data_IF_413999998520
#
_entry.id   IF_413999998520
#
_cell.length_a   1.000
_cell.length_b   1.000
_cell.length_c   1.000
_cell.angle_alpha   90.00
_cell.angle_beta   90.00
_cell.angle_gamma   90.00
#
_symmetry.space_group_name_H-M   'P 1'
#
loop_
_entity.id
_entity.type
_entity.pdbx_description
1 polymer ?
#
# COMPACT_ATOMS: atom_id res chain seq x y z
N UNK A 1 -22.38 4.27 5.24
CA UNK A 1 -21.46 4.65 4.15
C UNK A 1 -21.78 3.33 3.63
N UNK A 2 -21.75 2.79 1.96
CA UNK A 2 -21.87 1.82 1.54
C UNK A 2 -20.86 1.41 0.16
N UNK A 3 -19.97 0.47 0.37
CA UNK A 3 -19.00 0.27 -0.70
C UNK A 3 -19.73 -0.77 -2.32
N UNK A 4 -20.61 0.08 -3.39
CA UNK A 4 -20.99 -0.55 -4.17
C UNK A 4 -20.10 -0.76 -5.25
N UNK A 5 -20.66 -1.38 -6.14
CA UNK A 5 -19.65 -1.02 -7.56
C UNK A 5 -19.47 0.08 -8.19
N UNK A 6 -19.80 1.11 -8.01
CA UNK A 6 -19.05 2.21 -8.68
C UNK A 6 -17.81 2.59 -7.77
N UNK A 7 -18.01 2.27 -6.64
CA UNK A 7 -16.87 2.21 -5.24
C UNK A 7 -15.64 1.22 -5.52
N UNK A 8 -16.15 0.22 -6.19
CA UNK A 8 -15.19 -1.19 -6.31
C UNK A 8 -14.51 -0.50 -7.55
N UNK A 9 -15.39 0.26 -8.34
CA UNK A 9 -14.48 0.76 -10.08
C UNK A 9 -13.38 1.53 -9.84
N UNK A 10 -14.06 2.80 -9.08
CA UNK A 10 -13.00 4.06 -8.16
C UNK A 10 -11.83 3.28 -7.73
N UNK A 11 -11.94 2.43 -6.51
CA UNK A 11 -10.82 1.71 -5.75
C UNK A 11 -10.06 0.95 -6.68
N UNK A 12 -9.94 0.32 -7.85
CA UNK A 12 -9.42 -0.88 -8.85
C UNK A 12 -8.76 0.39 -9.65
N UNK A 13 -9.52 1.52 -9.92
CA UNK A 13 -8.62 2.56 -10.84
C UNK A 13 -7.47 2.83 -10.05
N UNK A 14 -7.74 3.38 -8.79
CA UNK A 14 -7.20 3.72 -7.96
C UNK A 14 -6.07 3.17 -7.79
N UNK A 15 -6.08 2.31 -7.35
CA UNK A 15 -4.79 1.17 -6.93
C UNK A 15 -4.05 0.82 -8.83
N UNK A 16 -4.49 1.22 -9.75
CA UNK A 16 -3.91 1.12 -11.37
C UNK A 16 -3.39 2.04 -11.46
N UNK A 17 -3.64 3.87 -11.06
CA UNK A 17 -2.81 5.00 -10.85
C UNK A 17 -1.42 4.97 -10.21
N UNK A 18 -2.16 4.19 -8.58
CA UNK A 18 -0.52 3.94 -7.76
C UNK A 18 0.56 3.20 -8.51
N UNK A 19 0.16 1.95 -8.80
CA UNK A 19 0.91 0.82 -9.41
C UNK A 19 1.67 1.39 -11.07
N UNK A 20 1.03 2.11 -11.24
CA UNK A 20 1.62 3.05 -12.85
C UNK A 20 2.22 4.12 -12.29
N UNK A 21 2.53 4.79 -11.54
CA UNK A 21 2.96 6.32 -10.76
C UNK A 21 4.23 5.65 -10.08
N UNK A 22 3.82 4.37 -9.31
CA UNK A 22 5.29 4.65 -8.33
C UNK A 22 5.48 3.54 -8.11
N UNK A 23 4.94 1.97 -8.39
CA UNK A 23 5.70 0.97 -8.55
C UNK A 23 6.37 0.30 -9.86
N UNK A 24 5.15 0.28 -11.03
CA UNK A 24 6.16 -0.44 -12.55
C UNK A 24 7.20 1.28 -12.38
N UNK A 25 7.22 1.63 -12.30
CA UNK A 25 8.76 2.80 -12.82
C UNK A 25 9.87 2.24 -11.98
N UNK A 26 9.75 1.53 -11.33
CA UNK A 26 10.86 0.86 -10.07
C UNK A 26 10.82 -0.35 -10.21
N UNK A 27 9.85 -0.93 -10.64
CA UNK A 27 10.51 -2.59 -11.06
C UNK A 27 11.57 -2.78 -11.81
N UNK A 28 12.27 -3.83 -11.67
CA UNK A 28 13.60 -4.26 -12.06
C UNK A 28 14.38 -3.14 -12.55
N UNK A 29 14.50 -1.49 -11.50
CA UNK A 29 15.13 -0.92 -11.31
C UNK A 29 15.51 -0.12 -10.37
N UNK A 30 15.42 -1.00 -9.35
CA UNK A 30 15.71 -0.68 -7.99
C UNK A 30 17.24 -0.85 -7.54
N UNK A 31 18.06 0.61 -7.19
CA UNK A 31 19.18 0.74 -6.81
C UNK A 31 19.41 0.04 -5.09
N UNK A 32 20.38 0.29 -4.76
CA UNK A 32 20.43 0.05 -3.41
C UNK A 32 19.48 0.93 -2.44
N UNK A 33 19.64 2.08 -2.83
CA UNK A 33 19.08 3.16 -1.91
C UNK A 33 17.30 2.89 -1.64
N UNK A 34 16.88 2.32 -2.92
CA UNK A 34 15.37 2.17 -3.07
C UNK A 34 15.35 0.84 -1.99
N UNK A 35 16.43 -0.37 -1.15
CA UNK A 35 15.85 -1.51 -0.57
C UNK A 35 16.28 -1.32 0.48
N UNK A 36 15.35 -1.55 1.54
CA UNK A 36 15.83 -1.14 3.31
C UNK A 36 15.27 -2.75 3.66
N UNK A 37 15.93 -2.97 4.54
CA UNK A 37 15.02 -4.38 5.66
C UNK A 37 14.51 -3.51 6.70
N UNK A 38 13.29 -3.92 7.32
CA UNK A 38 12.52 -3.62 8.18
C UNK A 38 12.91 -4.15 9.37
N UNK A 39 13.06 -5.70 9.68
CA UNK A 39 13.28 -6.13 11.62
C UNK A 39 14.30 -7.11 10.94
N UNK A 40 14.46 -7.82 9.89
CA UNK A 40 14.42 -9.24 9.28
C UNK A 40 15.50 -9.18 8.04
N UNK A 41 16.56 -9.74 7.16
CA UNK A 41 16.56 -9.93 5.88
C UNK A 41 15.89 -10.47 5.00
N UNK A 42 14.48 -11.39 5.72
CA UNK A 42 13.74 -11.62 4.99
C UNK A 42 12.09 -10.46 4.80
N UNK A 43 12.35 -9.54 5.36
CA UNK A 43 11.31 -7.90 5.71
C UNK A 43 11.87 -6.84 4.61
N UNK A 44 11.71 -6.95 3.43
CA UNK A 44 12.15 -5.89 3.09
C UNK A 44 11.00 -5.02 2.29
N UNK A 45 11.61 -3.93 2.48
CA UNK A 45 10.78 -2.49 2.38
C UNK A 45 11.60 -1.67 1.15
N UNK A 46 10.65 -2.01 0.10
CA UNK A 46 11.57 -0.60 -1.33
C UNK A 46 10.23 0.76 -1.27
N UNK A 47 10.92 1.84 -1.73
CA UNK A 47 10.49 2.99 -2.02
C UNK A 47 9.21 2.97 -2.70
N UNK A 48 8.95 1.92 -3.44
CA UNK A 48 7.75 2.02 -4.30
C UNK A 48 6.49 1.79 -3.14
N UNK A 49 7.09 0.50 -2.61
CA UNK A 49 5.83 0.53 -1.05
C UNK A 49 5.53 1.88 -0.06
N UNK A 50 6.24 2.56 0.26
CA UNK A 50 5.85 3.56 0.51
C UNK A 50 4.92 4.95 -0.27
N UNK A 51 6.06 4.99 -0.75
CA UNK A 51 5.27 6.38 -2.24
C UNK A 51 3.47 5.93 -2.75
N UNK A 52 4.05 4.16 -3.06
CA UNK A 52 2.11 4.17 -3.40
C UNK A 52 1.58 3.87 -2.28
N UNK A 53 1.43 3.45 -0.94
CA UNK A 53 1.06 3.76 0.28
C UNK A 53 0.46 5.40 0.78
N UNK A 54 1.43 6.27 0.61
CA UNK A 54 0.73 7.63 0.95
C UNK A 54 0.20 7.80 -0.37
N UNK A 55 0.56 7.82 -1.64
CA UNK A 55 -0.48 7.73 -3.21
C UNK A 55 -2.18 7.21 -2.55
N UNK A 56 -1.97 5.80 -2.19
CA UNK A 56 -3.35 4.96 -2.15
C UNK A 56 -4.12 6.27 -0.81
N UNK A 57 -3.45 6.18 0.13
CA UNK A 57 -4.02 6.95 1.62
C UNK A 57 -4.60 8.44 1.41
N UNK A 58 -3.71 9.35 0.66
CA UNK A 58 -4.01 10.69 0.35
C UNK A 58 -5.30 10.54 -0.12
N UNK A 59 -5.55 9.62 -1.07
CA UNK A 59 -7.04 9.42 -2.48
C UNK A 59 -7.81 9.02 -1.32
N UNK A 60 -7.83 8.05 -0.48
CA UNK A 60 -8.99 7.59 -0.16
C UNK A 60 -9.45 8.52 1.17
N UNK A 61 -8.35 9.01 1.44
CA UNK A 61 -9.28 10.76 2.83
C UNK A 61 -9.91 11.37 2.18
N UNK A 62 -9.43 12.12 0.98
CA UNK A 62 -9.95 12.90 0.11
C UNK A 62 -11.95 12.52 -0.21
N UNK A 63 -11.88 11.03 -0.47
CA UNK A 63 -13.17 10.59 -0.99
C UNK A 63 -13.43 9.71 0.16
N UNK A 64 -13.02 9.18 1.67
CA UNK A 64 -13.78 8.44 2.75
C UNK A 64 -13.09 9.46 3.65
N UNK A 65 -13.72 10.75 3.97
CA UNK A 65 -12.69 11.58 5.19
C UNK A 65 -13.20 10.81 6.72
N UNK A 66 -13.93 9.79 6.46
CA UNK A 66 -14.57 9.73 7.93
C UNK A 66 -13.93 8.17 8.27
N UNK A 67 -13.34 7.27 7.20
CA UNK A 67 -13.22 6.18 7.22
C UNK A 67 -11.83 5.89 8.02
N UNK A 68 -11.67 4.93 8.40
CA UNK A 68 -10.12 4.64 9.03
C UNK A 68 -9.22 4.05 8.00
N UNK A 69 -8.09 3.89 8.13
CA UNK A 69 -7.11 3.80 7.10
C UNK A 69 -5.80 3.13 7.41
N UNK A 70 -5.56 2.35 7.31
CA UNK A 70 -4.12 1.10 7.77
C UNK A 70 -3.46 1.03 6.95
N UNK A 71 -2.50 1.36 6.77
CA UNK A 71 -1.21 0.74 5.96
C UNK A 71 -0.36 0.01 6.02
N UNK A 72 0.39 -1.03 5.91
CA UNK A 72 1.30 -2.14 6.12
C UNK A 72 2.31 -1.36 6.59
N UNK A 73 2.80 0.01 5.56
CA UNK A 73 3.93 0.33 6.16
C UNK A 73 3.71 1.13 7.35
N UNK A 74 2.87 2.17 7.88
CA UNK A 74 2.60 2.39 8.89
C UNK A 74 2.36 2.05 10.12
N UNK A 75 1.74 0.83 9.23
CA UNK A 75 1.52 0.00 10.94
C UNK A 75 2.95 -0.92 11.29
N UNK A 76 3.73 -1.34 10.27
CA UNK A 76 5.51 -1.68 10.68
C UNK A 76 6.41 -0.28 11.95
N UNK A 77 5.62 0.83 11.68
CA UNK A 77 6.43 1.40 12.31
C UNK A 77 5.38 2.12 13.63
N UNK A 78 3.72 1.82 13.72
CA UNK A 78 3.24 2.00 14.43
C UNK A 78 2.14 0.87 14.65
N UNK A 79 2.46 -0.04 15.12
CA UNK A 79 1.35 -1.64 15.69
C UNK A 79 0.03 -0.98 15.81
N UNK A 80 0.43 0.03 17.36
CA UNK A 80 -1.22 0.62 17.65
C UNK A 80 -2.41 1.15 16.78
N UNK A 81 -2.35 1.71 15.01
CA UNK A 81 -2.45 1.80 14.37
C UNK A 81 -4.03 0.60 14.12
N UNK A 82 -3.60 -0.99 13.94
CA UNK A 82 -4.85 -1.30 14.41
C UNK A 82 -5.28 -1.50 15.47
N UNK A 83 -5.38 -0.78 16.79
CA UNK A 83 -6.21 -0.94 17.98
C UNK A 83 -7.82 -0.28 17.92
N UNK A 84 -8.03 0.32 16.29
CA UNK A 84 -9.50 1.00 16.54
C UNK A 84 -9.83 -0.05 15.28
N UNK A 85 -9.69 -1.19 14.62
CA UNK A 85 -10.43 -1.95 13.29
C UNK A 85 -11.95 -2.21 13.47
N UNK A 86 -11.79 -2.96 14.76
CA UNK A 86 -13.28 -3.45 15.07
C UNK A 86 -14.60 -2.49 15.81
N UNK A 87 -13.83 -1.16 15.99
CA UNK A 87 -14.81 -0.36 16.38
C UNK A 87 -15.18 0.85 14.96
N UNK A 88 -14.22 0.80 13.96
CA UNK A 88 -14.40 1.25 12.75
C UNK A 88 -15.57 1.26 11.40
N UNK A 89 -17.00 1.96 11.25
CA UNK A 89 -17.72 2.03 10.26
C UNK A 89 -17.51 1.05 9.03
N UNK A 90 -16.06 1.97 8.39
CA UNK A 90 -15.33 1.13 7.44
C UNK A 90 -13.94 1.65 7.63
N UNK A 91 -13.74 0.73 7.08
CA UNK A 91 -11.68 0.67 7.47
C UNK A 91 -11.34 0.38 5.72
N UNK A 92 -10.36 0.74 5.66
CA UNK A 92 -9.05 0.01 4.30
C UNK A 92 -8.00 0.17 4.82
N UNK A 93 -7.28 -1.12 4.29
CA UNK A 93 -6.54 -2.02 4.74
C UNK A 93 -5.67 -1.99 3.30
N UNK A 94 -4.33 -1.96 3.47
CA UNK A 94 -3.74 -1.30 2.73
C UNK A 94 -2.31 -1.96 1.99
N UNK A 95 -2.12 -2.72 1.46
CA UNK A 95 -0.46 -3.50 1.08
C UNK A 95 -0.35 -3.21 -0.28
N UNK A 96 0.47 -2.20 0.01
CA UNK A 96 1.21 -1.54 -1.43
C UNK A 96 1.64 -2.95 -2.36
N UNK A 97 2.35 -2.94 -1.88
CA UNK A 97 2.95 -4.22 -3.08
C UNK A 97 3.07 -5.67 -1.72
N UNK A 98 2.05 -6.45 -2.31
CA UNK A 98 1.81 -8.22 -1.52
C UNK A 98 3.29 -8.67 -2.69
N UNK A 99 3.44 -9.27 -1.83
CA UNK A 99 5.19 -9.89 -2.55
C UNK A 99 6.05 -8.71 -2.93
N UNK A 100 6.53 -8.50 -1.98
CA UNK A 100 8.05 -7.26 -1.91
C UNK A 100 9.04 -8.35 -2.14
N UNK A 101 9.41 -8.94 -1.90
CA UNK A 101 10.35 -9.77 -2.16
C UNK A 101 10.73 -10.42 -3.68
N UNK A 102 9.54 -11.01 -4.07
CA UNK A 102 9.54 -11.06 -5.57
C UNK A 102 9.97 -9.21 -6.43
N UNK A 103 8.96 -8.46 -5.99
CA UNK A 103 9.61 -7.23 -6.93
C UNK A 103 11.17 -6.57 -6.42
N UNK A 104 11.32 -7.17 -5.57
CA UNK A 104 12.85 -6.21 -5.38
C UNK A 104 13.90 -7.22 -6.12
N UNK A 105 13.40 -8.89 -6.28
CA UNK A 105 14.41 -9.23 -7.07
C UNK A 105 13.71 -9.75 -8.48
N UNK A 106 13.14 -8.62 -9.19
CA UNK A 106 12.57 -8.78 -10.51
C UNK A 106 12.09 -9.35 -10.77
N UNK A 107 11.21 -10.64 -10.18
CA UNK A 107 9.96 -11.57 -10.08
C UNK A 107 8.75 -11.25 -10.63
N UNK A 108 8.17 -10.81 -11.59
CA UNK A 108 6.58 -10.42 -11.51
C UNK A 108 5.51 -11.02 -11.41
N UNK A 109 5.49 -11.26 -10.01
CA UNK A 109 4.37 -11.95 -9.18
C UNK A 109 4.37 -11.20 -7.95
N UNK A 110 3.72 -10.41 -7.95
CA UNK A 110 3.64 -9.56 -6.78
C UNK A 110 2.43 -8.62 -7.04
N UNK A 111 1.13 -7.88 -6.39
CA UNK A 111 0.20 -7.26 -6.17
C UNK A 111 -0.14 -6.13 -5.64
N UNK A 112 -0.81 -5.31 -5.67
CA UNK A 112 -1.49 -4.21 -4.86
C UNK A 112 -2.60 -4.44 -3.83
#
# INVERSE_FOLDING_TARGET
>A
MTIDDSAIDWLAGLLSDAATAEIMPRFRRLGEGDIRQKTSAADLVTEADVNAERLITARLRERYPSAMIVGEEACSDNPALLGGLGDAELAFVIDPVDGTFNFASGVPLFGV
#
